data_IF_212622587903
#
_entry.id   IF_212622587903
#
_cell.length_a   1.000
_cell.length_b   1.000
_cell.length_c   1.000
_cell.angle_alpha   90.00
_cell.angle_beta   90.00
_cell.angle_gamma   90.00
#
_symmetry.space_group_name_H-M   'P 1'
#
loop_
_entity.id
_entity.type
_entity.pdbx_description
1 polymer ?
#
# COMPACT_ATOMS: atom_id res chain seq x y z
N UNK A 1 24.58 -14.71 4.11
CA UNK A 1 24.15 -15.09 3.14
C UNK A 1 23.49 -13.54 2.00
N UNK A 2 24.08 -13.38 1.01
CA UNK A 2 23.38 -12.14 0.22
C UNK A 2 21.90 -13.00 -0.09
N UNK A 3 21.05 -12.90 -0.13
CA UNK A 3 19.74 -12.48 -0.16
C UNK A 3 19.79 -12.60 -1.90
N UNK A 4 18.97 -13.91 -2.39
CA UNK A 4 18.23 -14.30 -3.71
C UNK A 4 16.95 -13.29 -3.73
N UNK A 5 16.99 -12.07 -4.23
CA UNK A 5 16.47 -11.37 -5.38
C UNK A 5 15.61 -12.03 -5.80
N UNK A 6 14.07 -12.30 -4.96
CA UNK A 6 13.12 -12.82 -5.18
C UNK A 6 12.65 -12.45 -6.22
N UNK A 7 12.01 -13.06 -7.86
CA UNK A 7 11.94 -12.36 -8.43
C UNK A 7 10.74 -12.59 -8.72
N UNK A 8 9.65 -12.76 -8.18
CA UNK A 8 8.24 -13.01 -7.59
C UNK A 8 7.82 -12.46 -6.29
N UNK A 9 6.55 -11.74 -5.81
CA UNK A 9 6.35 -11.40 -4.81
C UNK A 9 6.13 -12.68 -3.87
N UNK A 10 6.35 -13.15 -2.55
CA UNK A 10 5.80 -14.12 -2.33
C UNK A 10 4.01 -13.97 -1.64
N UNK A 11 3.54 -13.44 -1.55
CA UNK A 11 2.14 -12.71 -1.10
C UNK A 11 0.81 -13.30 -2.47
N UNK A 12 1.16 -11.92 -3.62
CA UNK A 12 0.98 -11.92 -4.34
C UNK A 12 0.97 -12.65 -6.09
N UNK A 13 2.41 -13.27 -6.25
CA UNK A 13 2.94 -13.52 -7.30
C UNK A 13 3.87 -13.04 -8.07
N UNK A 14 3.18 -11.52 -8.01
CA UNK A 14 4.18 -10.48 -9.05
C UNK A 14 5.13 -10.49 -9.16
N UNK A 15 5.35 -10.71 -10.42
CA UNK A 15 7.28 -10.35 -10.92
C UNK A 15 7.51 -9.08 -10.64
N UNK A 16 9.23 -9.03 -10.36
CA UNK A 16 9.49 -7.90 -10.36
C UNK A 16 9.33 -6.16 -11.31
N UNK A 17 9.39 -5.51 -11.02
CA UNK A 17 8.84 -3.62 -11.71
C UNK A 17 7.61 -4.13 -12.28
N UNK A 18 6.22 -5.44 -11.58
CA UNK A 18 5.07 -4.54 -11.85
C UNK A 18 4.17 -3.98 -10.47
N UNK A 19 3.39 -4.08 -10.53
CA UNK A 19 2.38 -3.54 -9.17
C UNK A 19 1.99 -4.84 -9.19
N UNK A 20 1.96 -5.04 -7.56
CA UNK A 20 1.25 -5.97 -6.58
C UNK A 20 -0.15 -6.09 -7.41
N UNK A 21 -0.84 -7.20 -6.30
CA UNK A 21 -2.73 -7.12 -6.80
C UNK A 21 -3.37 -6.29 -5.65
N UNK A 22 -3.71 -5.68 -5.45
CA UNK A 22 -4.61 -4.56 -4.26
C UNK A 22 -4.90 -5.70 -3.07
N UNK A 23 -4.09 -4.90 -1.77
CA UNK A 23 -4.62 -5.75 -0.55
C UNK A 23 -3.37 -6.47 0.04
N UNK A 24 -2.50 -6.95 -1.19
CA UNK A 24 -1.17 -7.71 -0.61
C UNK A 24 0.19 -6.74 0.17
N UNK A 25 0.19 -8.12 1.10
CA UNK A 25 0.80 -7.96 2.63
C UNK A 25 2.20 -7.28 2.37
N UNK A 26 3.02 -7.30 1.06
CA UNK A 26 3.94 -6.72 0.87
C UNK A 26 3.89 -5.63 0.00
N UNK A 27 2.69 -4.98 -0.66
CA UNK A 27 2.78 -3.48 -0.73
C UNK A 27 3.33 -2.18 0.33
N UNK A 28 4.10 -1.57 -0.79
CA UNK A 28 4.49 -0.35 -0.05
C UNK A 28 3.80 0.84 -0.27
N UNK A 29 3.29 1.39 0.88
CA UNK A 29 2.52 2.61 0.52
C UNK A 29 3.57 3.98 0.01
N UNK A 30 2.67 4.40 -1.34
CA UNK A 30 3.47 5.13 -1.79
C UNK A 30 3.64 7.17 -1.13
N UNK A 31 3.23 6.93 0.23
CA UNK A 31 3.60 8.31 0.92
C UNK A 31 4.58 7.70 2.02
N UNK A 32 4.27 6.74 2.88
CA UNK A 32 4.62 6.33 3.88
C UNK A 32 6.31 5.45 3.66
N UNK A 33 5.91 4.80 2.68
CA UNK A 33 6.92 3.44 2.44
C UNK A 33 6.81 2.36 3.48
N UNK A 34 5.95 2.57 4.38
CA UNK A 34 5.50 1.56 5.28
C UNK A 34 4.46 0.38 4.49
N UNK A 35 3.95 -0.68 5.47
CA UNK A 35 2.68 -1.37 4.20
C UNK A 35 1.75 -0.81 4.01
N UNK A 36 0.96 -1.00 3.02
CA UNK A 36 0.19 0.15 2.21
C UNK A 36 -1.05 -0.52 3.12
N UNK A 37 -1.45 -1.97 3.23
CA UNK A 37 -2.52 -2.41 3.75
C UNK A 37 -2.81 -2.14 5.23
N UNK A 38 -1.82 -1.70 5.95
CA UNK A 38 -1.73 -0.81 7.43
C UNK A 38 -1.08 0.03 7.81
N UNK A 39 -1.03 1.21 7.14
CA UNK A 39 -0.71 2.70 7.06
C UNK A 39 -1.79 3.44 7.45
N UNK A 40 -1.32 4.29 8.49
CA UNK A 40 -2.65 5.23 8.86
C UNK A 40 -3.02 6.31 7.57
N UNK A 41 -2.39 6.66 6.08
CA UNK A 41 -2.04 7.46 5.31
C UNK A 41 -3.21 7.68 4.78
N UNK A 42 -4.05 6.18 4.59
CA UNK A 42 -5.24 6.49 4.09
C UNK A 42 -6.61 7.82 4.85
N UNK A 43 -6.09 7.87 6.35
CA UNK A 43 -7.09 8.42 7.20
C UNK A 43 -6.48 10.24 6.69
N UNK A 44 -5.22 10.31 7.06
CA UNK A 44 -4.71 11.38 6.78
C UNK A 44 -5.25 11.98 5.36
N UNK A 45 -5.24 11.32 4.56
CA UNK A 45 -5.86 12.05 2.68
C UNK A 45 -7.22 11.79 2.31
N UNK A 46 -7.76 11.63 3.63
CA UNK A 46 -9.24 11.45 3.66
C UNK A 46 -10.34 12.03 4.38
N UNK A 47 -9.04 12.98 5.44
CA UNK A 47 -9.43 13.43 6.36
C UNK A 47 -10.44 12.77 7.24
N UNK A 48 -10.02 11.98 7.24
CA UNK A 48 -10.68 10.64 8.81
C UNK A 48 -10.35 10.34 10.09
N UNK A 49 -10.54 11.22 11.14
CA UNK A 49 -10.29 10.63 12.47
C UNK A 49 -10.73 8.94 12.76
N UNK A 50 -9.22 7.98 12.68
CA UNK A 50 -9.50 7.10 13.08
C UNK A 50 -9.91 6.50 14.42
N UNK A 51 -9.78 7.34 15.43
CA UNK A 51 -10.44 7.07 16.73
C UNK A 51 -12.11 6.93 16.82
N UNK A 52 -12.76 8.00 15.83
CA UNK A 52 -14.06 8.07 15.44
C UNK A 52 -14.43 6.63 14.55
N UNK A 53 -15.62 6.49 15.17
CA UNK A 53 -16.66 5.38 15.32
C UNK A 53 -17.49 6.02 13.47
N UNK A 54 -17.52 5.21 12.75
CA UNK A 54 -17.19 3.37 12.71
C UNK A 54 -15.56 3.25 12.18
N UNK A 55 -15.19 4.33 12.14
CA UNK A 55 -14.01 4.14 11.41
C UNK A 55 -12.98 3.33 12.32
N UNK A 56 -12.71 3.95 13.56
CA UNK A 56 -12.24 2.81 14.76
C UNK A 56 -12.22 1.50 14.18
N UNK A 57 -14.01 0.80 14.44
CA UNK A 57 -14.20 -0.58 14.39
C UNK A 57 -14.19 -0.98 13.41
N UNK A 58 -14.42 -0.45 12.18
CA UNK A 58 -14.74 -0.99 10.77
C UNK A 58 -13.71 -0.32 9.82
N UNK A 59 -12.85 0.23 10.20
CA UNK A 59 -12.08 0.92 9.39
C UNK A 59 -12.73 1.72 8.20
N UNK A 60 -12.14 2.02 6.48
CA UNK A 60 -12.96 2.42 5.67
C UNK A 60 -14.03 1.78 4.86
N UNK A 61 -15.25 2.59 4.68
CA UNK A 61 -16.27 1.98 3.81
C UNK A 61 -15.87 1.94 3.04
N UNK A 62 -17.21 1.46 1.55
CA UNK A 62 -16.39 1.31 0.66
C UNK A 62 -16.47 1.98 -0.46
N UNK A 63 -17.06 3.45 0.11
CA UNK A 63 -17.05 4.81 -0.25
C UNK A 63 -15.38 5.29 -0.41
N UNK A 64 -15.19 5.51 1.19
CA UNK A 64 -13.68 6.10 1.27
C UNK A 64 -12.81 4.54 0.60
N UNK A 65 -12.57 3.27 0.81
CA UNK A 65 -12.01 2.50 0.35
C UNK A 65 -11.75 3.25 -1.35
N UNK A 66 -12.95 3.34 -2.07
CA UNK A 66 -12.85 3.81 -3.45
C UNK A 66 -12.36 5.45 -3.92
N UNK A 67 -12.48 6.29 -2.70
CA UNK A 67 -11.48 7.30 -2.90
C UNK A 67 -10.31 6.95 -2.52
N UNK A 68 -9.69 6.72 -1.50
CA UNK A 68 -8.34 5.55 -1.29
C UNK A 68 -7.57 5.47 -2.40
N UNK A 69 -8.40 4.60 -2.84
CA UNK A 69 -7.68 3.66 -4.69
C UNK A 69 -7.75 5.16 -5.59
N UNK A 70 -8.54 5.72 -5.52
CA UNK A 70 -8.11 6.86 -6.52
C UNK A 70 -6.81 7.51 -6.02
N UNK A 71 -6.62 7.89 -4.73
CA UNK A 71 -5.59 8.96 -4.50
C UNK A 71 -3.95 8.29 -4.31
N UNK A 72 -4.03 6.81 -4.25
CA UNK A 72 -3.11 5.62 -4.46
C UNK A 72 -2.61 6.05 -5.80
N UNK A 73 -3.84 5.58 -6.99
CA UNK A 73 -3.27 5.39 -8.83
C UNK A 73 -2.86 7.07 -9.11
N UNK A 74 -3.37 8.34 -8.31
CA UNK A 74 -3.19 9.33 -8.67
C UNK A 74 -1.65 9.79 -8.18
N UNK A 75 -1.28 9.21 -7.04
CA UNK A 75 0.10 9.18 -6.53
C UNK A 75 1.33 8.43 -7.15
N UNK A 76 0.80 7.15 -7.67
CA UNK A 76 1.30 6.26 -8.39
C UNK A 76 2.07 5.01 -7.26
N UNK A 77 1.54 3.89 -7.75
CA UNK A 77 1.68 2.55 -7.07
C UNK A 77 3.36 2.09 -6.91
N UNK A 78 3.94 1.92 -6.12
CA UNK A 78 4.82 1.20 -6.08
C UNK A 78 5.51 -0.04 -6.39
N UNK A 79 5.85 -0.29 -7.65
CA UNK A 79 6.59 -1.67 -8.39
C UNK A 79 7.27 -2.71 -7.00
N UNK A 80 6.95 -4.34 -7.54
CA UNK A 80 7.44 -5.08 -6.29
C UNK A 80 9.06 -5.02 -7.11
N UNK A 81 9.90 -4.85 -5.88
CA UNK A 81 11.30 -5.21 -6.15
C UNK A 81 11.96 -4.04 -6.46
N UNK A 82 11.45 -2.69 -6.44
CA UNK A 82 12.01 -1.13 -6.50
C UNK A 82 13.38 -1.02 -5.98
N UNK A 83 14.52 -1.19 -6.95
CA UNK A 83 15.68 -1.04 -6.58
C UNK A 83 16.09 0.67 -5.93
N UNK A 84 15.68 0.23 -4.19
CA UNK A 84 16.07 1.48 -3.77
C UNK A 84 17.56 2.26 -4.13
N UNK A 85 17.57 2.85 -5.00
CA UNK A 85 18.82 3.63 -5.36
C UNK A 85 19.15 4.43 -4.04
N UNK A 86 19.74 4.41 -2.71
CA UNK A 86 20.40 5.07 -1.90
C UNK A 86 21.44 5.99 -2.47
N UNK A 87 21.35 6.62 -3.04
CA UNK A 87 22.50 7.80 -3.39
C UNK A 87 23.09 8.43 -2.20
#
# INVERSE_FOLDING_TARGET
MRTMTQKTCHDCGVEVGKFHEPGCDTEECPFCHGQLISCDCCYEHLHLDPEQEPTYSEGLNEEQQEKWNKILLEKGLIPYGRETHFG
#
